data_IF_096883351342
#
_entry.id   IF_096883351342
#
_cell.length_a   1.000
_cell.length_b   1.000
_cell.length_c   1.000
_cell.angle_alpha   90.00
_cell.angle_beta   90.00
_cell.angle_gamma   90.00
#
_symmetry.space_group_name_H-M   'P 1'
#
loop_
_entity.id
_entity.type
_entity.pdbx_description
1 polymer ?
#
# COMPACT_ATOMS: atom_id res chain seq x y z
N UNK A 1 -16.64 12.14 27.83
CA UNK A 1 -16.76 12.76 26.56
C UNK A 1 -15.47 12.33 25.30
N UNK A 2 -14.52 12.57 26.57
CA UNK A 2 -13.00 12.29 25.08
C UNK A 2 -12.85 11.06 24.29
N UNK A 3 -13.93 9.69 24.91
CA UNK A 3 -13.46 8.82 23.83
C UNK A 3 -15.23 8.33 23.94
N UNK A 4 -16.40 9.15 23.72
CA UNK A 4 -17.13 9.28 23.14
C UNK A 4 -17.21 9.56 21.55
N UNK A 5 -16.05 10.41 21.28
CA UNK A 5 -15.97 10.72 20.24
C UNK A 5 -14.70 12.13 19.89
N UNK A 6 -14.22 12.14 18.23
CA UNK A 6 -13.33 13.27 18.25
C UNK A 6 -13.89 14.67 17.17
N UNK A 7 -15.67 14.10 16.95
CA UNK A 7 -16.11 14.88 16.55
C UNK A 7 -17.17 15.89 17.30
N UNK A 8 -16.51 16.89 17.59
CA UNK A 8 -17.89 18.02 18.71
C UNK A 8 -19.07 17.61 18.08
N UNK A 9 -19.30 17.87 16.76
CA UNK A 9 -20.54 18.43 16.75
C UNK A 9 -21.12 17.02 16.72
N UNK A 10 -20.69 15.78 16.44
CA UNK A 10 -21.24 14.45 17.12
C UNK A 10 -21.55 14.16 18.18
N UNK A 11 -20.55 14.41 18.90
CA UNK A 11 -20.51 14.28 20.36
C UNK A 11 -22.19 15.08 20.83
N UNK A 12 -21.67 16.12 20.54
CA UNK A 12 -22.48 17.15 20.89
C UNK A 12 -24.18 16.26 20.58
N UNK A 13 -24.66 16.45 19.29
CA UNK A 13 -25.89 15.78 18.61
C UNK A 13 -26.15 14.42 19.60
N UNK A 14 -25.27 13.45 19.83
CA UNK A 14 -25.24 12.34 20.39
C UNK A 14 -25.99 12.94 22.25
N UNK A 15 -25.43 13.75 22.85
CA UNK A 15 -25.35 13.93 23.62
C UNK A 15 -26.75 14.95 24.38
N UNK A 16 -26.93 15.83 23.96
CA UNK A 16 -27.85 17.14 23.74
C UNK A 16 -29.13 16.43 23.06
N UNK A 17 -28.91 15.81 21.98
CA UNK A 17 -30.51 15.91 21.11
C UNK A 17 -30.84 13.89 21.60
N UNK A 18 -29.94 13.18 20.40
CA UNK A 18 -30.06 11.86 20.56
C UNK A 18 -30.42 11.11 21.76
N UNK A 19 -29.58 11.31 22.84
CA UNK A 19 -29.71 10.45 24.00
C UNK A 19 -30.86 10.59 24.63
N UNK A 20 -31.54 11.63 24.82
CA UNK A 20 -32.90 12.45 25.09
C UNK A 20 -33.99 11.75 24.53
N UNK A 21 -33.98 12.33 23.13
CA UNK A 21 -35.16 11.86 22.42
C UNK A 21 -35.34 10.10 22.48
N UNK A 22 -34.07 9.37 23.04
CA UNK A 22 -34.33 7.38 23.12
C UNK A 22 -34.50 7.44 24.70
N UNK A 23 -34.61 8.03 25.18
CA UNK A 23 -34.88 7.74 26.53
C UNK A 23 -33.52 7.51 27.31
N UNK A 24 -32.40 8.07 26.46
CA UNK A 24 -31.06 6.75 27.43
C UNK A 24 -30.51 8.10 28.20
N UNK A 25 -30.27 7.35 29.46
CA UNK A 25 -29.55 7.84 30.45
C UNK A 25 -28.44 8.04 30.67
N UNK A 26 -26.99 8.89 29.66
CA UNK A 26 -25.91 9.12 29.75
C UNK A 26 -25.47 9.76 30.78
N UNK A 27 -24.46 9.22 31.43
CA UNK A 27 -23.63 9.65 32.13
C UNK A 27 -21.80 10.02 32.33
N UNK A 28 -21.43 10.51 32.20
CA UNK A 28 -19.87 10.19 31.63
C UNK A 28 -18.84 10.82 32.96
N UNK A 29 -19.13 9.70 34.04
CA UNK A 29 -18.65 10.08 35.46
C UNK A 29 -17.26 10.92 35.66
N UNK A 30 -15.87 10.89 35.11
CA UNK A 30 -14.71 11.22 34.63
C UNK A 30 -15.22 12.95 34.26
N UNK A 31 -15.77 13.21 33.84
CA UNK A 31 -16.30 14.41 32.83
C UNK A 31 -17.74 15.14 34.06
N UNK A 32 -17.82 14.41 34.75
CA UNK A 32 -19.20 14.73 35.28
C UNK A 32 -20.04 15.16 34.87
N UNK A 33 -20.69 14.32 33.71
CA UNK A 33 -21.51 15.09 33.02
C UNK A 33 -22.83 14.13 32.74
N UNK A 34 -24.45 14.63 33.28
CA UNK A 34 -25.55 13.84 33.29
C UNK A 34 -26.34 14.43 32.65
N UNK A 35 -26.93 13.65 31.38
CA UNK A 35 -28.21 14.26 30.35
C UNK A 35 -29.18 14.19 31.04
N UNK A 36 -29.60 13.54 32.26
CA UNK A 36 -30.84 14.21 32.86
C UNK A 36 -31.01 15.63 33.98
N UNK A 37 -29.31 15.76 34.46
CA UNK A 37 -29.42 17.28 34.89
C UNK A 37 -29.71 18.80 34.44
N UNK A 38 -30.44 19.66 34.10
CA UNK A 38 -30.12 20.61 33.56
C UNK A 38 -29.43 21.27 33.56
N UNK A 39 -28.33 21.79 34.97
CA UNK A 39 -27.07 22.46 35.41
C UNK A 39 -25.92 21.89 35.08
N UNK A 40 -25.46 20.95 34.85
CA UNK A 40 -24.34 20.15 34.20
C UNK A 40 -23.88 20.37 32.74
N UNK A 41 -24.82 20.75 31.93
CA UNK A 41 -24.92 20.30 30.41
C UNK A 41 -24.03 21.80 29.83
N UNK A 42 -24.41 22.66 30.53
CA UNK A 42 -23.68 24.29 29.76
C UNK A 42 -22.35 24.30 29.31
N UNK A 43 -21.38 23.31 30.06
CA UNK A 43 -19.71 23.82 29.82
C UNK A 43 -19.54 22.68 28.71
N UNK A 44 -20.15 21.58 28.63
CA UNK A 44 -20.25 20.30 28.02
C UNK A 44 -20.16 20.79 26.71
N UNK A 45 -20.76 21.48 25.62
CA UNK A 45 -20.11 21.84 24.51
C UNK A 45 -18.83 22.52 24.20
N UNK A 46 -18.59 23.26 25.49
CA UNK A 46 -17.35 23.85 25.22
C UNK A 46 -15.99 23.03 25.59
N UNK A 47 -16.21 21.83 26.01
CA UNK A 47 -15.26 20.82 26.96
C UNK A 47 -15.30 19.97 25.39
N UNK A 48 -16.45 19.79 24.82
CA UNK A 48 -16.16 18.80 23.69
C UNK A 48 -15.47 19.38 22.36
N UNK A 49 -15.21 21.12 22.17
CA UNK A 49 -14.76 21.91 21.33
C UNK A 49 -13.17 21.80 21.77
N UNK A 50 -12.47 22.03 22.88
CA UNK A 50 -11.66 21.99 23.79
C UNK A 50 -10.93 20.53 22.99
N UNK A 51 -11.77 19.22 23.19
CA UNK A 51 -11.51 17.94 22.98
C UNK A 51 -10.77 17.89 21.61
N UNK A 52 -11.86 18.23 20.71
CA UNK A 52 -11.35 18.65 19.41
C UNK A 52 -10.30 19.44 18.77
N UNK A 53 -10.05 20.27 19.86
CA UNK A 53 -8.72 21.45 19.34
C UNK A 53 -7.69 20.94 19.89
N UNK A 54 -7.63 20.14 21.47
CA UNK A 54 -6.85 18.99 21.55
C UNK A 54 -6.20 17.83 20.26
N UNK A 55 -7.01 17.24 20.08
CA UNK A 55 -6.78 16.36 19.12
C UNK A 55 -6.04 17.08 17.69
N UNK A 56 -6.45 18.47 17.10
CA UNK A 56 -6.07 18.67 15.47
C UNK A 56 -5.23 19.24 16.33
N UNK A 57 -4.35 19.49 17.29
CA UNK A 57 -2.79 20.51 17.90
C UNK A 57 -1.95 19.19 17.99
N UNK A 58 -2.20 17.97 18.67
CA UNK A 58 -1.20 17.05 18.69
C UNK A 58 -1.68 16.36 17.00
N UNK A 59 -2.48 16.00 16.32
CA UNK A 59 -1.69 15.96 14.84
C UNK A 59 -1.28 16.67 14.25
N UNK A 60 -1.05 17.89 14.51
CA UNK A 60 -0.02 19.34 13.44
C UNK A 60 1.01 18.54 14.54
N UNK A 61 0.86 18.74 15.98
CA UNK A 61 2.71 18.79 16.46
C UNK A 61 3.13 17.09 15.73
N UNK A 62 2.69 15.74 15.93
CA UNK A 62 2.89 15.23 15.48
C UNK A 62 3.56 14.92 13.97
N UNK A 63 2.59 15.41 12.84
CA UNK A 63 3.12 15.85 11.94
C UNK A 63 4.24 15.96 11.45
N UNK A 64 4.51 17.48 12.14
CA UNK A 64 5.89 18.38 12.32
C UNK A 64 6.99 17.26 11.99
N UNK A 65 7.03 16.81 13.17
CA UNK A 65 8.05 16.01 14.04
C UNK A 65 8.36 14.89 12.33
N UNK A 66 6.81 14.21 12.50
CA UNK A 66 7.23 12.93 10.72
C UNK A 66 8.13 13.76 10.06
N UNK A 67 7.49 15.24 9.46
CA UNK A 67 8.25 15.60 8.74
C UNK A 67 9.73 15.83 8.74
N UNK A 68 10.18 16.54 10.15
CA UNK A 68 11.04 17.11 10.29
C UNK A 68 11.90 15.60 10.07
N UNK A 69 11.36 14.43 10.76
CA UNK A 69 12.06 13.10 10.69
C UNK A 69 12.45 12.80 8.98
N UNK A 70 11.36 12.89 8.33
CA UNK A 70 11.89 12.68 7.03
C UNK A 70 12.19 13.07 6.03
N UNK A 71 12.50 14.49 6.23
CA UNK A 71 13.26 15.27 5.62
C UNK A 71 15.30 15.30 5.98
N UNK A 72 15.21 15.15 7.03
CA UNK A 72 16.31 14.70 7.43
C UNK A 72 17.48 12.93 6.92
N UNK A 73 16.64 12.76 5.89
CA UNK A 73 16.71 11.18 5.37
C UNK A 73 16.56 10.09 6.03
N UNK A 74 16.18 10.25 7.57
CA UNK A 74 15.21 9.21 8.74
C UNK A 74 13.82 8.54 7.78
N UNK A 75 14.45 7.16 7.88
CA UNK A 75 13.09 6.50 7.45
C UNK A 75 11.75 6.54 8.24
N UNK A 76 10.21 7.47 7.47
CA UNK A 76 9.09 7.56 8.48
C UNK A 76 8.49 6.24 8.59
N UNK A 77 9.00 4.71 7.95
CA UNK A 77 8.53 4.00 8.27
C UNK A 77 8.54 3.26 9.35
N UNK A 78 7.96 2.83 10.32
CA UNK A 78 8.12 2.08 11.46
C UNK A 78 8.61 0.47 10.89
N UNK A 79 7.77 -0.19 10.19
CA UNK A 79 7.86 -1.53 9.55
C UNK A 79 8.84 -1.35 8.34
N UNK A 80 10.12 -2.09 8.34
CA UNK A 80 11.13 -2.06 7.03
C UNK A 80 9.97 -2.72 6.20
N UNK A 81 9.92 -3.06 4.77
CA UNK A 81 10.02 -3.87 3.81
C UNK A 81 10.24 -5.30 3.71
N UNK A 82 10.15 -5.91 2.83
CA UNK A 82 10.34 -7.50 3.14
C UNK A 82 11.86 -7.33 2.43
N UNK A 83 12.83 -8.60 2.85
CA UNK A 83 13.92 -8.19 2.81
C UNK A 83 15.13 -6.98 3.38
N UNK A 84 14.38 -6.47 5.04
CA UNK A 84 15.29 -5.79 5.76
C UNK A 84 14.48 -6.07 7.35
N UNK A 85 15.55 -5.93 7.79
CA UNK A 85 15.42 -5.88 9.16
C UNK A 85 15.50 -4.77 9.49
N UNK A 86 15.06 -4.32 10.91
CA UNK A 86 16.04 -2.99 11.70
C UNK A 86 16.68 -3.59 12.63
N UNK A 87 18.01 -2.98 13.23
CA UNK A 87 18.62 -2.97 13.99
C UNK A 87 18.42 -2.21 15.48
N UNK A 88 18.87 -2.33 16.29
CA UNK A 88 18.48 -1.58 17.97
C UNK A 88 18.50 -0.27 17.71
N UNK A 89 19.62 0.35 16.11
CA UNK A 89 19.47 1.96 16.24
C UNK A 89 18.22 2.48 14.96
N UNK A 90 17.79 1.19 14.71
CA UNK A 90 16.67 1.94 14.09
C UNK A 90 16.92 1.86 12.21
N UNK A 91 18.79 1.70 12.11
CA UNK A 91 18.66 1.42 10.61
C UNK A 91 18.09 0.30 9.93
N UNK A 92 18.27 -0.12 8.70
CA UNK A 92 18.09 -1.12 8.02
C UNK A 92 19.18 -1.38 7.77
N UNK A 93 18.70 -3.48 7.83
CA UNK A 93 19.77 -4.09 7.21
C UNK A 93 19.58 -5.38 6.70
N UNK A 94 19.88 -6.12 6.06
CA UNK A 94 19.57 -6.71 4.76
C UNK A 94 19.27 -8.10 5.57
N UNK A 95 18.37 -8.49 5.27
CA UNK A 95 18.00 -10.39 5.96
C UNK A 95 18.40 -11.01 4.62
N UNK A 96 19.37 -11.94 5.01
CA UNK A 96 19.91 -12.62 3.63
C UNK A 96 18.96 -13.55 2.81
N UNK A 97 17.85 -14.44 3.58
CA UNK A 97 16.95 -15.43 3.38
C UNK A 97 15.83 -14.46 2.50
N UNK A 98 15.22 -13.61 3.26
CA UNK A 98 14.23 -13.09 2.27
C UNK A 98 14.71 -11.95 1.22
N UNK A 99 15.85 -11.52 1.23
CA UNK A 99 17.13 -10.83 -0.22
C UNK A 99 16.89 -11.58 -0.88
N UNK A 100 17.35 -13.19 -0.83
CA UNK A 100 17.06 -13.88 -2.30
C UNK A 100 16.00 -14.16 -3.23
N UNK A 101 14.48 -14.29 -1.85
CA UNK A 101 13.61 -14.06 -2.26
C UNK A 101 13.43 -12.86 -3.37
N UNK A 102 13.64 -11.88 -2.90
CA UNK A 102 13.40 -10.24 -3.62
C UNK A 102 14.19 -10.67 -4.64
N UNK A 103 15.94 -10.79 -4.82
CA UNK A 103 16.49 -10.99 -6.16
C UNK A 103 15.78 -11.80 -7.40
N UNK A 104 15.28 -13.29 -6.70
CA UNK A 104 14.17 -14.20 -7.32
C UNK A 104 13.22 -13.97 -7.80
N UNK A 105 12.36 -12.83 -7.44
CA UNK A 105 11.31 -12.00 -7.89
C UNK A 105 11.92 -11.46 -9.36
N UNK A 106 12.96 -10.73 -8.92
CA UNK A 106 13.00 -9.62 -9.89
C UNK A 106 14.01 -10.26 -11.14
N UNK A 107 14.72 -11.57 -10.66
CA UNK A 107 14.81 -11.95 -11.82
C UNK A 107 13.90 -13.15 -13.06
N UNK A 108 12.85 -13.55 -12.29
CA UNK A 108 11.62 -14.17 -13.29
C UNK A 108 10.95 -13.10 -13.65
N UNK A 109 10.75 -11.82 -13.33
CA UNK A 109 10.38 -10.47 -14.02
C UNK A 109 11.24 -10.67 -15.43
N UNK A 110 12.84 -10.65 -15.52
CA UNK A 110 13.51 -10.58 -16.13
C UNK A 110 13.37 -11.40 -17.08
N UNK A 111 13.35 -12.79 -16.70
CA UNK A 111 12.94 -14.33 -17.72
C UNK A 111 11.21 -14.09 -18.25
N UNK A 112 10.35 -12.78 -18.09
CA UNK A 112 9.13 -12.78 -18.89
C UNK A 112 7.79 -13.18 -17.99
N UNK A 113 7.78 -13.53 -17.27
CA UNK A 113 6.99 -14.25 -15.46
C UNK A 113 6.34 -12.89 -15.49
N UNK A 114 4.83 -12.63 -15.06
CA UNK A 114 4.20 -11.63 -15.03
C UNK A 114 4.46 -11.91 -13.27
N UNK A 115 3.32 -10.61 -12.52
CA UNK A 115 3.16 -10.97 -11.13
C UNK A 115 2.52 -12.28 -10.81
N UNK A 116 1.56 -12.56 -11.29
CA UNK A 116 0.58 -13.76 -10.98
C UNK A 116 1.53 -14.71 -11.34
N UNK A 117 2.50 -15.04 -12.58
CA UNK A 117 2.90 -16.55 -12.58
C UNK A 117 4.41 -16.57 -11.24
N UNK A 118 4.83 -15.26 -10.81
CA UNK A 118 5.79 -15.18 -10.09
C UNK A 118 5.15 -15.36 -8.82
N UNK A 119 3.98 -15.04 -8.51
CA UNK A 119 3.30 -15.47 -7.38
C UNK A 119 3.25 -16.74 -7.16
N UNK A 120 2.41 -17.48 -8.17
CA UNK A 120 2.23 -19.03 -8.49
C UNK A 120 3.44 -20.20 -8.19
N UNK A 121 4.72 -19.37 -8.69
CA UNK A 121 5.99 -19.97 -8.42
C UNK A 121 6.32 -19.95 -7.07
N UNK A 122 6.04 -18.60 -6.35
CA UNK A 122 6.52 -18.71 -5.03
C UNK A 122 6.05 -19.53 -4.09
N UNK A 123 4.63 -19.43 -4.09
CA UNK A 123 3.60 -20.40 -3.32
C UNK A 123 3.66 -22.38 -3.88
N UNK A 124 4.00 -22.49 -4.98
CA UNK A 124 4.55 -23.79 -5.04
C UNK A 124 6.04 -24.32 -4.63
N UNK A 125 6.44 -23.58 -3.99
CA UNK A 125 8.16 -23.30 -3.75
C UNK A 125 7.92 -23.24 -2.30
N UNK A 126 6.66 -23.01 -1.17
CA UNK A 126 6.18 -22.82 -0.23
C UNK A 126 7.10 -21.31 0.53
N UNK A 127 7.58 -20.43 -0.50
CA UNK A 127 8.94 -19.26 -0.07
C UNK A 127 8.26 -18.68 1.03
N UNK A 128 8.24 -18.10 1.82
CA UNK A 128 7.58 -17.29 3.34
C UNK A 128 7.43 -15.98 3.04
N UNK A 129 6.27 -15.83 3.08
CA UNK A 129 5.35 -14.71 2.59
C UNK A 129 5.75 -13.20 3.38
N UNK A 130 5.11 -11.99 2.90
CA UNK A 130 5.69 -10.78 3.56
C UNK A 130 5.07 -11.00 4.67
N UNK A 131 3.57 -11.75 5.07
CA UNK A 131 3.19 -11.40 6.04
C UNK A 131 3.56 -12.34 7.14
N UNK A 132 3.73 -13.41 6.74
CA UNK A 132 4.61 -14.63 7.71
C UNK A 132 5.92 -14.38 8.03
N UNK A 133 6.68 -13.73 6.92
CA UNK A 133 8.03 -13.04 7.31
C UNK A 133 8.09 -11.85 8.70
N UNK A 134 6.73 -10.77 8.45
CA UNK A 134 6.91 -10.02 9.69
C UNK A 134 6.39 -10.54 11.15
N UNK A 135 5.66 -11.56 11.22
CA UNK A 135 6.00 -11.98 12.10
C UNK A 135 7.06 -12.68 12.83
N UNK A 136 7.66 -13.50 12.07
CA UNK A 136 8.81 -14.31 11.82
C UNK A 136 10.30 -13.43 12.26
N UNK A 137 10.04 -11.87 12.19
CA UNK A 137 10.96 -11.01 12.43
C UNK A 137 10.14 -9.82 13.66
N UNK A 138 9.65 -10.38 14.45
CA UNK A 138 8.59 -10.09 15.69
C UNK A 138 7.87 -8.74 15.33
N UNK A 139 7.37 -8.50 13.98
CA UNK A 139 6.08 -7.63 14.11
C UNK A 139 4.84 -8.13 14.28
N UNK A 140 4.07 -7.70 15.23
CA UNK A 140 2.71 -8.63 15.92
C UNK A 140 1.90 -8.34 14.47
N UNK A 141 1.66 -8.81 13.45
CA UNK A 141 1.14 -8.95 12.13
C UNK A 141 -0.50 -9.50 13.12
N UNK A 142 -2.11 -9.08 12.54
CA UNK A 142 -2.58 -9.74 13.16
C UNK A 142 -2.86 -10.33 11.82
N UNK A 143 -2.70 -12.01 12.10
CA UNK A 143 -3.04 -13.16 10.76
C UNK A 143 -4.16 -13.59 10.89
N UNK A 144 -4.88 -13.31 12.11
CA UNK A 144 -6.42 -13.43 11.70
C UNK A 144 -7.52 -13.03 10.97
N UNK A 145 -6.68 -11.79 10.47
CA UNK A 145 -7.38 -11.17 9.65
C UNK A 145 -6.87 -11.39 8.10
N UNK A 146 -6.06 -12.39 7.94
CA UNK A 146 -5.86 -12.37 6.63
C UNK A 146 -5.83 -13.79 6.26
N UNK A 147 -7.25 -14.09 5.27
CA UNK A 147 -7.03 -14.97 4.53
C UNK A 147 -6.15 -16.01 3.84
N UNK A 148 -5.19 -16.73 4.07
CA UNK A 148 -4.56 -17.15 3.77
C UNK A 148 -3.03 -16.64 3.95
N UNK A 149 -2.33 -15.70 4.96
CA UNK A 149 -1.09 -15.08 5.32
C UNK A 149 0.27 -16.01 4.84
N UNK A 150 0.13 -17.25 4.49
CA UNK A 150 1.49 -18.24 4.08
C UNK A 150 1.39 -17.83 2.27
N UNK A 151 0.30 -17.46 1.77
CA UNK A 151 0.15 -16.91 -0.03
C UNK A 151 1.08 -15.96 -0.17
N UNK A 152 1.90 -16.04 -1.33
CA UNK A 152 2.10 -14.71 -1.79
C UNK A 152 1.16 -13.88 -3.12
N UNK A 153 0.92 -13.24 -2.59
CA UNK A 153 -0.21 -12.40 -3.52
C UNK A 153 0.17 -11.48 -4.72
N UNK A 154 -0.43 -10.89 -5.77
CA UNK A 154 0.21 -10.49 -7.19
C UNK A 154 0.27 -8.93 -6.55
N UNK A 155 -0.31 -8.43 -5.48
CA UNK A 155 -0.31 -7.17 -5.26
C UNK A 155 1.26 -6.83 -4.27
N UNK A 156 1.88 -8.05 -3.55
CA UNK A 156 3.22 -7.90 -3.01
C UNK A 156 4.19 -8.21 -4.00
N UNK A 157 3.66 -9.14 -4.80
CA UNK A 157 4.83 -8.85 -6.21
C UNK A 157 4.87 -7.76 -6.36
N UNK A 158 3.93 -6.53 -6.83
CA UNK A 158 4.02 -5.51 -7.74
C UNK A 158 4.83 -4.46 -6.93
N UNK A 159 4.06 -4.81 -5.88
CA UNK A 159 4.96 -4.10 -4.65
C UNK A 159 6.17 -4.14 -4.40
N UNK A 160 6.74 -5.06 -4.08
CA UNK A 160 8.08 -4.76 -4.10
C UNK A 160 8.96 -4.86 -5.96
N UNK A 161 8.34 -5.22 -6.89
CA UNK A 161 9.02 -4.57 -8.10
C UNK A 161 9.13 -2.98 -8.91
N UNK A 162 7.94 -2.48 -7.50
CA UNK A 162 8.23 -0.85 -7.99
C UNK A 162 8.99 0.15 -7.19
N UNK A 163 9.12 -0.67 -5.89
CA UNK A 163 9.77 -0.06 -4.96
C UNK A 163 10.57 0.36 -4.70
N UNK A 164 11.26 1.71 -4.88
CA UNK A 164 12.66 2.37 -5.04
C UNK A 164 13.50 1.73 -3.71
N UNK A 165 13.17 1.86 -3.13
CA UNK A 165 13.50 1.44 -1.24
C UNK A 165 14.98 -0.11 -1.88
N UNK A 166 14.44 -0.85 -2.68
CA UNK A 166 15.77 -1.69 -2.82
C UNK A 166 17.10 -1.78 -3.43
N UNK A 167 16.88 -0.33 -4.16
CA UNK A 167 18.57 0.36 -4.49
C UNK A 167 19.06 1.39 -3.09
N UNK A 168 18.49 1.00 -1.93
CA UNK A 168 19.15 1.40 -0.84
C UNK A 168 18.95 2.83 -0.37
N UNK A 169 17.57 3.06 -1.07
CA UNK A 169 17.26 4.31 -1.27
C UNK A 169 15.64 4.35 0.19
N UNK A 170 16.55 5.40 1.13
CA UNK A 170 14.66 5.61 1.53
C UNK A 170 13.63 6.68 0.95
N UNK A 171 12.30 6.66 0.73
CA UNK A 171 11.56 7.14 0.14
C UNK A 171 10.16 7.56 1.34
N UNK A 172 10.23 8.52 1.67
CA UNK A 172 9.46 8.95 2.38
C UNK A 172 8.24 9.43 1.79
N UNK A 173 7.05 10.41 2.41
CA UNK A 173 5.89 10.75 1.73
C UNK A 173 5.27 10.52 0.42
N UNK A 174 4.88 9.07 0.61
CA UNK A 174 4.33 8.73 -0.95
C UNK A 174 2.69 9.11 -0.72
N UNK A 175 2.75 8.72 0.36
CA UNK A 175 0.94 9.33 1.30
C UNK A 175 1.15 10.25 1.74
N UNK A 176 -0.16 10.85 1.96
CA UNK A 176 -0.87 12.13 2.56
C UNK A 176 -2.40 11.58 3.80
N UNK A 177 -2.58 12.41 4.53
CA UNK A 177 -3.85 11.73 5.09
C UNK A 177 -5.07 13.11 4.51
N UNK A 178 -5.97 13.29 3.91
CA UNK A 178 -6.89 14.51 3.81
C UNK A 178 -6.76 15.25 5.21
N UNK A 179 -7.13 14.76 6.21
CA UNK A 179 -7.13 15.86 7.31
C UNK A 179 -6.98 14.44 8.96
N UNK A 180 -7.03 15.38 10.28
CA UNK A 180 -7.03 14.11 10.91
C UNK A 180 -8.23 13.53 11.42
N UNK A 181 -9.32 13.96 11.01
CA UNK A 181 -10.78 13.70 11.02
C UNK A 181 -11.00 12.19 10.50
N UNK A 182 -10.00 12.47 8.83
CA UNK A 182 -10.03 11.40 7.75
C UNK A 182 -9.50 10.15 8.14
N UNK A 183 -10.13 9.22 7.64
CA UNK A 183 -9.45 7.71 7.67
C UNK A 183 -8.55 7.87 6.27
N UNK A 184 -9.80 8.43 5.31
CA UNK A 184 -8.77 8.69 3.57
C UNK A 184 -7.18 8.97 3.52
N UNK A 185 -6.61 8.54 2.90
CA UNK A 185 -5.49 8.31 2.59
C UNK A 185 -5.16 8.55 0.99
N UNK A 186 -4.46 9.41 0.44
CA UNK A 186 -4.22 9.59 -0.61
C UNK A 186 -2.69 9.10 -1.41
N UNK A 187 -2.55 8.73 -2.60
CA UNK A 187 -1.22 8.65 -3.00
C UNK A 187 -0.94 9.98 -3.91
N UNK A 188 0.46 10.71 -3.31
CA UNK A 188 1.38 11.23 -3.72
C UNK A 188 1.72 10.68 -5.51
N UNK A 189 1.73 11.62 -6.45
CA UNK A 189 2.33 10.99 -7.59
C UNK A 189 3.82 10.78 -6.93
N UNK A 190 5.02 10.44 -8.25
CA UNK A 190 6.41 10.19 -7.75
C UNK A 190 7.07 11.39 -7.31
N UNK A 191 6.89 12.34 -8.11
CA UNK A 191 7.58 13.48 -8.37
C UNK A 191 7.49 14.43 -6.79
N UNK A 192 6.25 14.09 -6.35
CA UNK A 192 5.88 14.46 -4.59
C UNK A 192 7.02 14.00 -3.95
N UNK A 193 7.54 12.92 -4.10
CA UNK A 193 8.00 11.70 -3.07
C UNK A 193 9.55 12.63 -2.55
N UNK A 194 9.54 12.45 -1.43
CA UNK A 194 11.28 12.88 -1.20
C UNK A 194 12.17 11.70 -1.02
N UNK A 195 12.94 11.44 -1.62
CA UNK A 195 13.91 10.34 -1.97
C UNK A 195 15.33 10.75 -1.64
N UNK A 196 16.10 10.09 -0.61
CA UNK A 196 17.04 9.88 0.00
C UNK A 196 18.09 8.62 -0.42
N UNK A 197 19.16 8.58 -1.66
CA UNK A 197 20.32 7.65 -2.17
C UNK A 197 20.84 7.32 -0.94
N UNK A 198 21.35 6.11 -1.11
CA UNK A 198 22.43 5.30 -0.25
C UNK A 198 22.19 5.38 0.99
N UNK A 199 21.10 5.47 1.48
CA UNK A 199 20.86 5.60 3.04
C UNK A 199 20.79 4.09 3.94
N UNK A 200 20.64 2.90 3.19
CA UNK A 200 21.13 1.08 3.36
C UNK A 200 21.47 0.81 2.90
N UNK A 201 21.74 -0.53 2.53
CA UNK A 201 22.10 -1.38 1.94
C UNK A 201 21.53 -2.10 0.53
N UNK A 202 21.85 -2.10 -0.52
CA UNK A 202 20.76 -2.16 -1.69
C UNK A 202 21.09 -4.01 -1.79
N UNK A 203 19.65 -4.29 -1.80
CA UNK A 203 19.36 -6.01 -2.28
C UNK A 203 19.41 -5.87 -3.57
N UNK A 204 19.14 -4.84 -4.62
CA UNK A 204 18.73 -5.02 -6.13
C UNK A 204 19.43 -3.84 -6.86
N UNK A 205 20.94 -3.96 -7.67
CA UNK A 205 21.19 -3.03 -8.06
C UNK A 205 20.58 -2.39 -9.26
N UNK A 206 20.80 -0.83 -9.86
CA UNK A 206 19.70 0.48 -10.45
C UNK A 206 19.70 -0.55 -11.99
N UNK A 207 20.67 -0.79 -12.58
CA UNK A 207 20.48 -1.59 -13.86
C UNK A 207 19.31 -2.38 -13.84
N UNK A 208 19.63 -3.75 -12.99
CA UNK A 208 18.46 -4.63 -12.96
C UNK A 208 16.78 -3.98 -12.67
N UNK A 209 16.82 -3.18 -11.68
CA UNK A 209 16.31 -2.23 -11.03
C UNK A 209 15.41 -1.71 -12.02
N UNK A 210 15.95 -1.12 -13.50
CA UNK A 210 15.48 -0.28 -14.31
C UNK A 210 15.09 -1.17 -15.98
N UNK A 211 15.79 -1.84 -15.93
CA UNK A 211 15.42 -3.39 -16.18
C UNK A 211 14.26 -3.34 -16.14
N UNK A 212 13.86 -3.61 -14.90
CA UNK A 212 12.45 -4.48 -14.88
C UNK A 212 11.34 -3.32 -14.94
N UNK A 213 11.57 -1.90 -14.57
CA UNK A 213 10.60 -0.72 -14.96
C UNK A 213 10.08 -0.57 -16.16
N UNK A 214 11.38 -0.54 -16.94
CA UNK A 214 11.15 -0.48 -18.42
C UNK A 214 10.07 -1.60 -19.15
N UNK A 215 10.58 -3.06 -18.70
CA UNK A 215 9.59 -4.42 -19.37
C UNK A 215 8.37 -4.27 -18.95
N UNK A 216 7.93 -3.08 -17.25
CA UNK A 216 6.84 -3.15 -16.53
C UNK A 216 6.57 -1.72 -17.48
N UNK A 217 6.50 -0.68 -18.06
CA UNK A 217 6.12 0.30 -18.68
C UNK A 217 5.77 -0.65 -19.92
N UNK A 218 6.24 -1.51 -20.51
CA UNK A 218 5.66 -1.97 -22.04
C UNK A 218 4.56 -2.88 -21.82
N UNK A 219 3.88 -3.08 -22.76
CA UNK A 219 2.38 -4.04 -22.99
C UNK A 219 3.04 -5.24 -23.10
N UNK A 220 2.95 -5.85 -21.96
CA UNK A 220 3.75 -7.63 -21.42
C UNK A 220 3.18 -8.44 -22.33
N UNK A 221 3.80 -8.65 -23.13
CA UNK A 221 3.58 -10.34 -23.77
C UNK A 221 2.50 -11.06 -22.36
N UNK A 222 1.06 -11.41 -23.11
CA UNK A 222 0.65 -12.79 -22.21
C UNK A 222 1.55 -14.05 -22.70
N UNK A 223 2.17 -14.67 -22.27
CA UNK A 223 2.15 -15.81 -22.09
C UNK A 223 0.56 -16.72 -22.44
N UNK A 224 1.10 -17.86 -23.74
CA UNK A 224 -0.54 -18.33 -23.75
C UNK A 224 -0.37 -19.42 -22.62
N UNK A 225 -1.43 -19.65 -22.77
CA UNK A 225 -1.67 -21.28 -22.08
C UNK A 225 -1.18 -22.12 -22.39
N UNK A 226 -1.12 -22.45 -23.61
CA UNK A 226 -0.45 -23.56 -23.78
C UNK A 226 1.30 -23.15 -24.31
N UNK A 227 2.00 -22.59 -23.47
CA UNK A 227 3.05 -22.09 -23.59
C UNK A 227 3.66 -21.67 -24.72
N UNK A 228 3.13 -21.01 -25.84
CA UNK A 228 3.52 -20.94 -27.42
C UNK A 228 3.25 -19.74 -27.71
N UNK A 229 4.50 -18.88 -26.96
CA UNK A 229 4.31 -17.02 -27.82
C UNK A 229 4.42 -16.82 -29.30
N UNK A 230 3.71 -16.18 -29.97
CA UNK A 230 3.52 -16.03 -31.24
C UNK A 230 4.69 -15.13 -31.37
N UNK A 231 5.76 -14.77 -32.20
CA UNK A 231 7.13 -14.49 -32.43
C UNK A 231 6.68 -12.88 -33.02
N UNK A 232 5.48 -12.58 -33.38
CA UNK A 232 4.92 -11.30 -33.48
C UNK A 232 4.30 -10.60 -32.53
N UNK A 233 4.26 -11.18 -31.17
CA UNK A 233 3.25 -10.88 -30.45
C UNK A 233 3.75 -9.70 -29.77
N UNK A 234 3.51 -8.88 -29.59
CA UNK A 234 3.75 -7.27 -29.33
C UNK A 234 4.63 -6.34 -29.78
N UNK A 235 4.90 -6.89 -31.28
CA UNK A 235 5.58 -6.52 -32.44
C UNK A 235 4.56 -5.55 -33.39
N UNK A 236 3.61 -6.27 -33.70
CA UNK A 236 2.84 -5.71 -34.57
C UNK A 236 1.79 -4.57 -34.28
N UNK A 237 2.10 -3.50 -35.43
CA UNK A 237 0.53 -2.20 -34.85
C UNK A 237 -0.15 -2.22 -36.00
N UNK A 238 -1.83 -1.91 -36.28
CA UNK A 238 -2.33 -1.84 -37.22
C UNK A 238 -1.58 -0.43 -38.21
N UNK A 239 -1.83 -0.52 -39.32
CA UNK A 239 -1.76 0.67 -40.00
C UNK A 239 -2.69 1.77 -40.58
N UNK A 240 -4.36 1.53 -39.75
CA UNK A 240 -4.89 2.27 -39.97
C UNK A 240 -4.67 3.41 -38.60
N UNK A 241 -4.35 2.70 -37.53
CA UNK A 241 -4.92 3.26 -36.45
C UNK A 241 -3.50 3.40 -35.49
N UNK A 242 -2.78 2.77 -35.76
CA UNK A 242 -1.77 2.91 -34.66
C UNK A 242 -1.67 1.82 -33.46
N UNK A 243 -2.51 1.47 -33.37
CA UNK A 243 -3.11 0.46 -31.91
C UNK A 243 -2.36 -0.81 -32.24
N UNK A 244 -1.91 -1.44 -31.38
CA UNK A 244 -1.24 -2.97 -31.19
C UNK A 244 -2.48 -4.00 -31.49
N UNK A 245 -1.60 -4.68 -32.38
CA UNK A 245 -2.72 -6.04 -32.48
C UNK A 245 -2.02 -6.97 -31.58
N UNK A 246 -3.45 -7.78 -31.57
CA UNK A 246 -3.18 -9.12 -30.77
C UNK A 246 -3.67 -10.66 -31.80
N UNK A 247 -2.42 -11.30 -31.24
CA UNK A 247 -3.02 -12.85 -31.96
C UNK A 247 -4.52 -13.35 -31.10
N UNK A 248 -5.15 -13.95 -31.45
CA UNK A 248 -6.31 -14.36 -31.93
C UNK A 248 -6.26 -15.54 -32.06
N UNK A 249 -6.54 -17.00 -31.14
CA UNK A 249 -6.00 -18.10 -31.94
C UNK A 249 -7.67 -18.53 -31.21
N UNK A 250 -7.91 -18.97 -32.46
CA UNK A 250 -9.50 -19.88 -32.72
C UNK A 250 -9.47 -21.46 -32.26
N UNK A 251 -10.35 -21.65 -30.75
CA UNK A 251 -9.88 -23.10 -30.60
C UNK A 251 -11.04 -24.20 -31.93
N UNK A 252 -10.15 -24.57 -32.39
CA UNK A 252 -10.65 -25.68 -33.53
C UNK A 252 -10.44 -25.40 -34.93
N UNK A 253 -9.67 -24.16 -35.26
CA UNK A 253 -9.04 -23.37 -36.45
C UNK A 253 -7.82 -23.30 -36.57
N UNK A 254 -7.20 -23.91 -37.65
CA UNK A 254 -5.77 -24.07 -37.89
C UNK A 254 -5.56 -22.24 -38.24
N UNK A 255 -6.55 -21.57 -38.18
CA UNK A 255 -5.64 -19.81 -38.28
C UNK A 255 -5.48 -19.02 -37.31
N UNK A 256 -4.89 -18.82 -37.16
CA UNK A 256 -3.95 -17.69 -36.24
C UNK A 256 -4.58 -15.96 -37.05
N UNK A 257 -5.12 -15.41 -36.12
CA UNK A 257 -5.27 -14.10 -36.68
C UNK A 257 -4.84 -13.05 -35.80
N UNK A 258 -4.30 -12.08 -36.26
CA UNK A 258 -4.14 -10.68 -35.44
C UNK A 258 -5.15 -9.65 -35.43
N UNK A 259 -5.60 -9.52 -34.27
CA UNK A 259 -7.10 -8.41 -34.30
C UNK A 259 -5.94 -7.39 -33.92
N UNK A 260 -6.96 -6.22 -34.71
CA UNK A 260 -6.19 -4.70 -33.71
C UNK A 260 -7.03 -4.21 -32.48
N UNK A 261 -6.48 -3.89 -31.28
CA UNK A 261 -7.24 -3.63 -30.43
C UNK A 261 -8.52 -2.55 -30.20
N UNK A 262 -8.41 -1.47 -31.19
CA UNK A 262 -9.67 -0.69 -30.99
C UNK A 262 -11.21 -1.00 -31.90
N UNK A 263 -10.32 -2.08 -32.74
CA UNK A 263 -11.45 -3.00 -33.63
C UNK A 263 -12.32 -3.59 -32.33
N UNK A 264 -11.86 -4.40 -31.33
CA UNK A 264 -12.19 -5.25 -30.58
C UNK A 264 -12.59 -4.52 -29.30
N UNK A 265 -12.68 -2.89 -29.30
CA UNK A 265 -13.24 -1.95 -28.11
C UNK A 265 -14.52 -1.57 -28.61
N UNK A 266 -15.04 -1.71 -29.92
CA UNK A 266 -16.13 -1.43 -30.59
C UNK A 266 -17.12 -2.44 -30.53
N UNK A 267 -16.59 -3.36 -30.31
CA UNK A 267 -17.83 -4.85 -30.26
C UNK A 267 -17.60 -5.01 -29.05
#
# INVERSE_FOLDING_TARGET
>A
MSRLGRDYLKVGYYSEVYFGEAGVHFIAVNDNVDNTIENDSDFTPFRNIMNEWYAKDTSKKVRAVIRAKGMSGKSTCNCPPYGYIKDENGNWLVEKEAAEIVKKIYRLCIEGYGPMQISKKLNAQKAISPVVWKNKVGWKYKLEKVDHPELWTVSAIRRILSNPIYLGNTVNFRTKKKSYKSHSVVYLPKDEWVIFEDTHEAIIDRDTFDTVQKLREGVRRRVSIDGEMSIFSGLLYCADCGAKMYLNRHRGSEKDAFNCASYRKEK
#
